data_IF_586961561918
#
_entry.id   IF_586961561918
#
_cell.length_a   1.000
_cell.length_b   1.000
_cell.length_c   1.000
_cell.angle_alpha   90.00
_cell.angle_beta   90.00
_cell.angle_gamma   90.00
#
_symmetry.space_group_name_H-M   'P 1'
#
loop_
_entity.id
_entity.type
_entity.pdbx_description
1 polymer ?
#
# COMPACT_ATOMS: atom_id res chain seq x y z
N UNK A 1 26.31 -22.36 -38.32
CA UNK A 1 25.98 -21.26 -38.61
C UNK A 1 24.58 -21.45 -38.43
N UNK A 2 24.17 -21.17 -37.32
CA UNK A 2 22.09 -21.44 -36.63
C UNK A 2 22.24 -20.11 -35.62
N UNK A 3 22.09 -19.60 -36.07
CA UNK A 3 21.57 -18.00 -35.48
C UNK A 3 20.36 -18.66 -34.99
N UNK A 4 20.59 -18.59 -33.35
CA UNK A 4 19.73 -18.74 -32.17
C UNK A 4 19.43 -17.32 -31.96
N UNK A 5 18.08 -16.62 -32.71
CA UNK A 5 17.89 -15.69 -32.13
C UNK A 5 16.99 -15.74 -30.68
N UNK A 6 18.03 -14.83 -29.71
CA UNK A 6 17.20 -14.68 -28.17
C UNK A 6 16.36 -13.61 -28.37
N UNK A 7 15.22 -13.62 -29.12
CA UNK A 7 14.28 -12.35 -28.41
C UNK A 7 14.40 -11.92 -27.13
N UNK A 8 15.13 -11.08 -26.98
CA UNK A 8 15.12 -10.49 -25.50
C UNK A 8 13.29 -9.71 -25.63
N UNK A 9 13.08 -10.97 -25.09
CA UNK A 9 11.20 -10.46 -24.54
C UNK A 9 12.07 -8.83 -23.61
N UNK A 10 11.43 -7.68 -24.13
CA UNK A 10 11.22 -6.64 -23.30
C UNK A 10 9.86 -6.70 -22.72
N UNK A 11 10.27 -7.23 -21.75
CA UNK A 11 9.33 -7.50 -20.63
C UNK A 11 8.44 -6.09 -20.46
N UNK A 12 7.02 -6.04 -21.10
CA UNK A 12 6.54 -5.19 -20.93
C UNK A 12 6.47 -4.43 -18.99
N UNK A 13 6.64 -3.47 -19.13
CA UNK A 13 7.06 -3.09 -17.83
C UNK A 13 5.38 -2.01 -17.71
N UNK A 14 4.66 -2.30 -18.52
CA UNK A 14 3.18 -1.51 -18.74
C UNK A 14 1.92 -2.35 -17.96
N UNK A 15 1.10 -1.80 -17.61
CA UNK A 15 -0.84 -2.28 -17.24
C UNK A 15 -0.55 -4.08 -17.73
N UNK A 16 0.17 -3.92 -18.63
CA UNK A 16 -0.02 -5.17 -19.78
C UNK A 16 0.60 -6.37 -19.18
N UNK A 17 1.83 -5.82 -19.01
CA UNK A 17 2.82 -6.61 -18.61
C UNK A 17 3.03 -6.88 -17.12
N UNK A 18 2.47 -6.02 -16.10
CA UNK A 18 2.39 -6.67 -14.56
C UNK A 18 1.56 -7.08 -14.35
N UNK A 19 0.10 -7.01 -14.84
CA UNK A 19 -0.83 -7.90 -15.06
C UNK A 19 -0.82 -9.60 -15.39
N UNK A 20 0.12 -9.98 -16.14
CA UNK A 20 0.60 -11.17 -16.67
C UNK A 20 1.68 -11.34 -15.82
N UNK A 21 2.22 -11.20 -14.88
CA UNK A 21 3.80 -11.45 -14.28
C UNK A 21 3.16 -11.72 -12.88
N UNK A 22 1.67 -10.55 -12.29
CA UNK A 22 0.70 -11.03 -11.08
C UNK A 22 0.18 -12.21 -11.29
N UNK A 23 -0.35 -12.37 -12.46
CA UNK A 23 -0.78 -13.80 -12.83
C UNK A 23 -0.20 -15.02 -12.58
N UNK A 24 1.00 -15.13 -13.35
CA UNK A 24 1.77 -16.09 -12.96
C UNK A 24 2.37 -16.20 -11.49
N UNK A 25 3.03 -15.42 -10.98
CA UNK A 25 3.34 -15.05 -9.13
C UNK A 25 2.39 -16.51 -8.98
N UNK A 26 0.63 -15.76 -8.32
CA UNK A 26 0.03 -16.12 -8.47
C UNK A 26 -0.68 -17.97 -8.95
N UNK A 27 -0.07 -18.33 -10.08
CA UNK A 27 -0.79 -19.74 -10.08
C UNK A 27 1.20 -20.42 -10.26
N UNK A 28 1.73 -20.08 -9.87
CA UNK A 28 3.04 -20.77 -9.45
C UNK A 28 2.93 -21.16 -8.23
N UNK A 29 2.86 -22.80 -8.34
CA UNK A 29 2.00 -23.79 -7.11
C UNK A 29 3.27 -23.86 -6.26
N UNK A 30 4.46 -23.25 -6.05
CA UNK A 30 5.46 -23.86 -4.94
C UNK A 30 5.77 -22.92 -3.81
N UNK A 31 5.36 -21.16 -3.77
CA UNK A 31 5.52 -20.31 -2.55
C UNK A 31 4.47 -20.32 -1.58
N UNK A 32 5.22 -20.84 -0.55
CA UNK A 32 4.22 -20.17 0.68
C UNK A 32 3.84 -19.33 1.03
N UNK A 33 3.07 -18.86 1.90
CA UNK A 33 2.08 -17.42 2.03
C UNK A 33 3.29 -16.30 2.56
N UNK A 34 4.03 -16.56 3.11
CA UNK A 34 5.10 -15.15 3.40
C UNK A 34 5.71 -15.02 2.30
N UNK A 35 6.53 -16.21 1.43
CA UNK A 35 7.54 -16.05 0.36
C UNK A 35 6.57 -15.12 -1.14
N UNK A 36 5.13 -15.57 -1.14
CA UNK A 36 4.58 -15.11 -2.04
C UNK A 36 3.38 -13.78 -1.86
N UNK A 37 3.34 -13.41 -0.52
CA UNK A 37 3.33 -12.15 -0.35
C UNK A 37 4.50 -11.07 -0.55
N UNK A 38 5.65 -11.13 -0.05
CA UNK A 38 6.66 -10.81 -0.09
C UNK A 38 7.08 -10.58 -1.88
N UNK A 39 6.79 -11.49 -2.90
CA UNK A 39 6.88 -10.96 -3.95
C UNK A 39 5.66 -10.38 -5.07
N UNK A 40 4.71 -10.21 -4.72
CA UNK A 40 3.71 -9.58 -4.76
C UNK A 40 3.67 -8.33 -4.52
N UNK A 41 4.22 -8.04 -2.82
CA UNK A 41 4.45 -6.96 -2.73
C UNK A 41 5.52 -6.06 -3.98
N UNK A 42 6.53 -6.72 -4.12
CA UNK A 42 7.71 -6.08 -4.82
C UNK A 42 7.44 -6.03 -5.84
N UNK A 43 6.77 -6.76 -6.70
CA UNK A 43 6.15 -6.60 -8.09
C UNK A 43 5.47 -5.55 -8.40
N UNK A 44 4.63 -5.16 -7.29
CA UNK A 44 3.50 -4.12 -7.26
C UNK A 44 4.34 -2.79 -6.85
N UNK A 45 5.18 -3.18 -6.29
CA UNK A 45 6.09 -1.81 -5.92
C UNK A 45 7.05 -0.83 -7.09
N UNK A 46 7.52 -2.34 -8.19
CA UNK A 46 8.49 -1.90 -9.57
C UNK A 46 7.44 -1.27 -10.36
N UNK A 47 6.31 -2.19 -10.31
CA UNK A 47 5.45 -1.49 -11.46
C UNK A 47 4.54 0.25 -10.75
N UNK A 48 4.24 0.22 -9.96
CA UNK A 48 3.96 1.50 -9.12
C UNK A 48 5.13 2.23 -9.38
N UNK A 49 6.37 1.91 -8.96
CA UNK A 49 7.46 3.15 -8.87
C UNK A 49 8.01 3.52 -10.48
N UNK A 50 7.18 2.48 -11.52
CA UNK A 50 7.43 3.04 -13.00
C UNK A 50 6.51 4.21 -13.83
N UNK A 51 5.39 3.56 -12.90
CA UNK A 51 3.86 4.44 -13.27
C UNK A 51 4.58 6.05 -12.41
N UNK A 52 4.72 6.05 -10.73
CA UNK A 52 5.19 6.85 -10.35
C UNK A 52 5.64 8.14 -11.20
N UNK A 53 7.21 7.47 -11.97
CA UNK A 53 8.38 8.30 -12.52
C UNK A 53 8.08 8.67 -14.01
N UNK A 54 6.94 7.97 -14.66
CA UNK A 54 6.91 8.25 -15.84
C UNK A 54 5.95 9.32 -15.53
N UNK A 55 5.18 9.16 -14.91
CA UNK A 55 3.90 10.89 -13.99
C UNK A 55 4.60 11.96 -13.50
N UNK A 56 5.55 11.53 -12.77
CA UNK A 56 6.23 12.82 -11.93
C UNK A 56 7.37 13.92 -12.75
N UNK A 57 7.70 13.55 -14.18
CA UNK A 57 8.66 14.12 -14.83
C UNK A 57 9.48 15.18 -14.69
N UNK A 58 8.67 15.97 -13.80
CA UNK A 58 9.51 17.06 -13.08
C UNK A 58 9.30 17.52 -11.61
N UNK A 59 8.19 16.95 -10.95
CA UNK A 59 7.56 17.21 -9.94
C UNK A 59 8.50 16.75 -8.87
N UNK A 60 9.05 17.63 -8.18
CA UNK A 60 9.13 17.34 -6.73
C UNK A 60 8.65 17.31 -5.76
N UNK A 61 8.96 17.48 -4.01
CA UNK A 61 7.94 17.23 -3.16
C UNK A 61 6.63 16.49 -3.32
N UNK A 62 7.24 14.98 -3.99
CA UNK A 62 6.27 14.44 -3.77
C UNK A 62 6.30 13.24 -3.97
N UNK A 63 5.66 12.28 -3.03
CA UNK A 63 5.86 10.78 -2.81
C UNK A 63 5.05 9.93 -2.50
N UNK A 64 5.00 8.72 -3.50
CA UNK A 64 4.48 7.11 -2.89
C UNK A 64 4.51 6.66 -2.09
N UNK A 65 3.22 6.17 -1.41
CA UNK A 65 3.91 5.55 -0.21
C UNK A 65 2.91 4.38 -0.02
N UNK A 66 3.15 2.98 0.74
CA UNK A 66 1.40 2.11 1.03
C UNK A 66 1.74 1.80 2.81
N UNK A 67 1.02 1.66 3.08
CA UNK A 67 0.24 1.76 4.41
C UNK A 67 -0.38 0.59 4.20
N UNK A 68 -0.85 0.64 5.86
CA UNK A 68 -1.28 -1.14 6.43
C UNK A 68 -0.54 -2.36 5.92
N UNK A 69 -1.59 -3.15 4.92
CA UNK A 69 -0.89 -4.65 5.01
C UNK A 69 -0.04 -4.59 3.67
N UNK A 70 -0.11 -3.39 2.95
CA UNK A 70 0.74 -3.51 2.07
C UNK A 70 1.74 -2.58 2.22
N UNK A 71 1.68 -1.39 3.38
CA UNK A 71 2.82 -1.16 4.13
C UNK A 71 3.88 -1.96 4.66
N UNK A 72 3.08 -2.96 5.25
CA UNK A 72 4.00 -4.15 5.74
C UNK A 72 4.64 -5.47 4.91
N UNK A 73 4.35 -5.27 3.11
CA UNK A 73 4.82 -6.17 2.08
C UNK A 73 4.06 -7.19 2.28
N UNK A 74 3.22 -7.40 2.85
CA UNK A 74 2.16 -8.40 2.95
C UNK A 74 1.13 -8.77 2.17
N UNK A 75 1.06 -8.12 0.92
CA UNK A 75 -0.33 -8.01 -0.40
C UNK A 75 -0.32 -9.84 -0.42
N UNK A 76 -1.74 -9.96 -0.66
CA UNK A 76 -2.54 -11.18 -0.50
C UNK A 76 -3.10 -10.72 -2.05
N UNK A 77 -3.70 -12.12 -2.62
CA UNK A 77 -3.92 -12.57 -4.07
C UNK A 77 -5.07 -11.23 -4.35
N UNK A 78 -6.01 -10.91 -3.31
CA UNK A 78 -7.13 -9.77 -3.50
C UNK A 78 -6.86 -8.98 -2.61
N UNK A 79 -5.93 -8.71 -1.99
CA UNK A 79 -5.91 -7.00 -0.86
C UNK A 79 -5.86 -6.15 -1.65
N UNK A 80 -6.37 -5.29 -1.13
CA UNK A 80 -6.77 -3.71 -1.77
C UNK A 80 -4.80 -3.59 -1.68
N UNK A 81 -4.54 -2.16 -2.69
CA UNK A 81 -3.83 -1.48 -2.79
C UNK A 81 -4.37 -0.32 -2.23
N UNK A 82 -3.59 -0.08 -0.79
CA UNK A 82 -3.75 1.16 0.77
C UNK A 82 -3.03 2.11 0.36
N UNK A 83 -2.92 3.27 -0.71
CA UNK A 83 -1.62 3.93 -0.93
C UNK A 83 -1.68 5.46 -0.82
N UNK A 84 -0.97 6.18 -0.30
CA UNK A 84 -1.09 7.30 -0.01
C UNK A 84 0.20 8.51 -1.37
N UNK A 85 -0.48 9.07 -1.95
CA UNK A 85 0.21 10.10 -2.58
C UNK A 85 0.82 11.48 -1.53
N UNK A 86 1.52 11.10 -0.76
CA UNK A 86 2.03 12.78 -0.18
C UNK A 86 2.71 13.93 -1.20
N UNK A 87 2.15 15.21 -0.79
CA UNK A 87 3.03 16.37 -1.54
C UNK A 87 3.50 17.20 -0.88
N UNK A 88 4.63 18.15 -0.96
CA UNK A 88 5.08 19.14 0.36
C UNK A 88 3.64 20.41 0.17
N UNK A 89 2.79 20.55 0.07
CA UNK A 89 2.09 21.31 -0.85
C UNK A 89 2.56 22.14 -2.55
N UNK A 90 3.79 21.44 -3.02
CA UNK A 90 3.43 21.63 -4.67
C UNK A 90 2.20 21.75 -4.94
N UNK A 91 2.51 22.32 -6.33
CA UNK A 91 1.20 22.56 -7.18
C UNK A 91 0.43 21.21 -7.43
N UNK A 92 -1.12 22.18 -7.29
CA UNK A 92 -2.48 20.55 -6.76
C UNK A 92 -2.33 20.51 -8.38
N UNK A 93 -2.44 21.01 -9.18
CA UNK A 93 -2.53 20.52 -10.61
C UNK A 93 -1.78 19.60 -11.27
N UNK A 94 -0.55 19.58 -10.79
CA UNK A 94 0.31 18.52 -11.24
C UNK A 94 0.14 17.71 -10.37
N UNK A 95 0.34 17.73 -8.90
CA UNK A 95 -0.17 16.31 -8.07
C UNK A 95 -1.29 15.75 -8.58
N UNK A 96 -2.20 16.41 -9.43
CA UNK A 96 -3.65 16.16 -9.43
C UNK A 96 -3.55 14.68 -10.86
N UNK A 97 -2.46 15.65 -11.75
CA UNK A 97 -2.17 15.03 -12.78
C UNK A 97 -0.98 13.45 -12.37
N UNK A 98 -0.31 13.66 -11.83
CA UNK A 98 0.15 12.39 -11.31
C UNK A 98 -0.29 11.16 -10.67
N UNK A 99 -1.39 12.03 -10.07
CA UNK A 99 -2.43 11.08 -8.92
C UNK A 99 -3.38 10.63 -10.07
N UNK A 100 -3.58 11.00 -11.29
CA UNK A 100 -4.52 10.39 -12.16
C UNK A 100 -3.37 9.37 -12.98
N UNK A 101 -2.63 9.54 -13.51
CA UNK A 101 -1.70 8.72 -14.17
C UNK A 101 -1.00 7.60 -13.24
N UNK A 102 -1.18 7.29 -11.61
CA UNK A 102 -1.41 6.34 -10.94
C UNK A 102 -2.43 5.37 -10.54
N UNK A 103 -3.35 6.47 -10.61
CA UNK A 103 -4.49 5.53 -10.11
C UNK A 103 -5.59 5.23 -11.28
N UNK A 104 -5.83 6.02 -12.33
CA UNK A 104 -6.36 4.52 -13.48
C UNK A 104 -5.79 3.62 -14.03
N UNK A 105 -4.68 3.22 -13.95
CA UNK A 105 -3.55 2.18 -14.52
C UNK A 105 -4.27 1.11 -13.41
N UNK A 106 -4.53 1.39 -12.18
CA UNK A 106 -4.79 0.53 -10.92
C UNK A 106 -6.33 0.03 -11.39
N UNK A 107 -7.16 0.83 -11.34
CA UNK A 107 -8.42 0.74 -11.66
C UNK A 107 -8.62 0.25 -12.97
N UNK A 108 -8.38 0.13 -13.85
CA UNK A 108 -8.25 -0.30 -15.36
C UNK A 108 -8.26 -1.77 -15.38
N UNK A 109 -7.09 -1.92 -14.33
CA UNK A 109 -6.78 -3.34 -14.21
C UNK A 109 -7.46 -4.21 -13.43
N UNK A 110 -8.63 -3.54 -12.83
CA UNK A 110 -9.50 -4.00 -11.89
C UNK A 110 -9.10 -4.17 -10.43
N UNK A 111 -7.67 -3.67 -10.24
CA UNK A 111 -7.56 -4.09 -8.72
C UNK A 111 -8.17 -3.04 -7.55
N UNK A 112 -8.41 -3.45 -6.50
CA UNK A 112 -9.05 -2.95 -5.41
C UNK A 112 -7.63 -1.61 -5.08
N UNK A 113 -8.59 -0.41 -4.81
CA UNK A 113 -7.63 0.76 -4.63
C UNK A 113 -8.50 1.18 -3.42
N UNK A 114 -7.51 1.19 -2.24
CA UNK A 114 -7.88 2.69 -0.95
C UNK A 114 -6.38 3.45 -1.41
N UNK A 115 -7.07 5.05 -1.64
CA UNK A 115 -5.74 5.71 -1.86
C UNK A 115 -6.62 7.00 -1.43
N UNK A 116 -5.54 8.37 -1.11
CA UNK A 116 -5.40 9.74 -0.74
C UNK A 116 -4.39 10.40 -1.22
N UNK A 117 -4.56 11.40 -1.26
CA UNK A 117 -3.54 12.52 -1.90
C UNK A 117 -3.25 13.83 -0.77
N UNK A 118 -2.56 13.86 0.14
CA UNK A 118 -2.09 14.25 1.56
C UNK A 118 -0.72 15.13 1.57
N UNK A 119 -1.21 16.57 2.35
CA UNK A 119 0.28 16.86 2.72
C UNK A 119 0.45 16.20 4.23
N UNK A 120 1.84 16.19 4.62
CA UNK A 120 1.91 15.58 5.70
C UNK A 120 1.10 15.58 6.91
N UNK A 121 0.64 17.25 6.97
CA UNK A 121 -0.20 17.75 8.02
C UNK A 121 -1.49 17.49 7.43
N UNK A 122 -1.86 17.41 6.70
CA UNK A 122 -3.45 16.81 6.29
C UNK A 122 -3.38 15.38 6.90
N UNK A 123 -2.30 14.37 6.18
CA UNK A 123 -2.31 13.09 6.97
C UNK A 123 -2.23 12.79 8.28
N UNK A 124 -1.79 13.46 9.18
CA UNK A 124 -1.35 13.67 10.85
C UNK A 124 -2.70 13.79 11.21
N UNK A 125 -3.53 15.03 10.60
CA UNK A 125 -4.73 15.46 11.29
C UNK A 125 -5.75 14.38 10.90
N UNK A 126 -5.99 13.60 9.69
CA UNK A 126 -6.97 12.70 10.02
C UNK A 126 -6.63 11.46 10.72
N UNK A 127 -5.48 11.17 11.50
CA UNK A 127 -4.69 10.33 12.28
C UNK A 127 -5.26 10.56 13.20
N UNK A 128 -5.11 11.77 13.77
CA UNK A 128 -5.68 12.40 15.10
C UNK A 128 -7.10 12.20 14.96
N UNK A 129 -7.96 12.27 14.11
CA UNK A 129 -9.04 11.74 14.07
C UNK A 129 -9.80 10.37 14.03
N UNK A 130 -8.93 9.94 13.37
CA UNK A 130 -9.45 7.86 13.18
C UNK A 130 -8.13 7.54 13.61
N UNK A 131 -8.73 6.69 14.83
CA UNK A 131 -7.65 5.81 14.99
C UNK A 131 -7.01 4.52 13.78
N UNK A 132 -7.49 4.06 12.89
CA UNK A 132 -7.35 2.72 12.32
C UNK A 132 -6.39 3.72 10.87
N UNK A 133 -6.81 4.92 10.94
CA UNK A 133 -5.78 6.03 9.66
C UNK A 133 -4.35 6.08 10.62
N UNK A 134 -4.70 5.88 11.79
CA UNK A 134 -3.15 6.12 12.76
C UNK A 134 -2.53 4.90 12.87
N UNK A 135 -3.03 3.84 12.67
CA UNK A 135 -3.13 2.87 12.80
C UNK A 135 -2.05 2.24 11.04
N UNK A 136 -3.08 2.16 10.19
CA UNK A 136 -2.23 2.23 9.00
C UNK A 136 -0.90 2.96 8.77
N UNK A 137 -0.82 4.31 8.93
CA UNK A 137 0.37 5.35 8.84
C UNK A 137 1.16 4.75 9.83
N UNK A 138 1.44 3.89 11.10
CA UNK A 138 2.38 3.01 11.40
C UNK A 138 3.18 2.66 10.52
N UNK A 139 2.16 1.88 9.69
CA UNK A 139 3.11 0.77 8.14
C UNK A 139 3.44 1.64 7.40
N UNK A 140 3.40 2.82 7.45
CA UNK A 140 4.04 3.63 5.86
C UNK A 140 4.99 3.52 5.72
N UNK A 141 5.17 2.55 4.44
CA UNK A 141 6.34 2.12 3.76
C UNK A 141 6.46 3.58 2.34
N UNK A 142 7.90 3.46 2.00
CA UNK A 142 8.33 4.14 0.85
C UNK A 142 8.07 3.62 -0.15
N UNK A 143 7.18 3.98 -1.52
CA UNK A 143 7.25 2.80 -2.94
C UNK A 143 8.37 4.02 -3.66
N UNK A 144 8.42 4.98 -3.89
CA UNK A 144 8.52 6.49 -4.87
C UNK A 144 8.67 7.85 -4.65
N UNK A 145 9.56 8.79 -4.99
CA UNK A 145 9.63 9.95 -5.01
C UNK A 145 10.85 10.65 -3.89
N UNK A 146 9.76 11.08 -2.89
CA UNK A 146 10.90 11.90 -2.17
C UNK A 146 10.81 11.32 -1.00
N UNK A 147 11.75 10.55 -0.49
CA UNK A 147 11.98 9.58 0.66
C UNK A 147 12.17 11.04 1.84
N UNK A 148 12.24 12.34 2.20
CA UNK A 148 12.53 12.93 3.16
C UNK A 148 10.95 13.31 3.52
N UNK A 149 10.06 13.35 2.39
CA UNK A 149 9.04 13.79 2.93
C UNK A 149 8.05 12.32 3.55
N UNK A 150 8.68 10.82 3.06
CA UNK A 150 8.57 9.87 3.80
C UNK A 150 8.53 9.37 5.12
N UNK A 151 10.19 9.39 5.66
CA UNK A 151 10.59 9.60 6.24
C UNK A 151 10.26 10.74 7.77
N UNK A 152 9.93 11.76 6.87
CA UNK A 152 9.35 12.71 8.26
C UNK A 152 8.16 12.59 8.49
N UNK A 153 7.19 12.13 7.99
CA UNK A 153 5.75 11.23 8.26
C UNK A 153 5.55 10.46 8.80
N UNK A 154 7.06 9.39 8.95
CA UNK A 154 6.45 8.10 9.22
C UNK A 154 7.19 8.64 10.98
N UNK A 155 8.38 9.45 11.09
CA UNK A 155 8.69 10.15 12.52
C UNK A 155 7.61 10.66 13.03
N UNK A 156 6.85 11.53 12.22
CA UNK A 156 5.83 12.41 13.39
C UNK A 156 4.48 11.67 13.39
N UNK A 157 4.22 10.71 12.76
CA UNK A 157 3.54 9.69 13.16
C UNK A 157 3.70 8.82 14.56
N UNK A 158 4.80 8.45 14.27
CA UNK A 158 5.27 8.01 15.52
C UNK A 158 5.68 8.74 16.86
N UNK A 159 5.74 9.69 16.93
CA UNK A 159 6.10 10.55 17.76
C UNK A 159 4.61 10.58 18.00
N UNK A 160 3.95 10.98 17.45
CA UNK A 160 2.05 11.30 17.51
C UNK A 160 1.62 9.96 18.16
N UNK A 161 1.64 8.90 17.73
CA UNK A 161 1.29 7.47 18.27
C UNK A 161 1.73 7.96 19.65
N UNK A 162 3.25 7.42 20.70
CA UNK A 162 3.63 7.43 21.37
C UNK A 162 3.13 8.67 22.19
N UNK A 163 2.86 9.92 22.05
CA UNK A 163 2.37 10.61 22.58
C UNK A 163 0.73 10.53 23.12
N UNK A 164 0.21 9.86 22.34
CA UNK A 164 -1.21 9.72 22.47
C UNK A 164 -1.61 8.16 22.86
N UNK A 165 -0.59 7.47 23.34
CA UNK A 165 -0.75 5.87 23.76
C UNK A 165 -1.89 5.71 24.83
N UNK A 166 -1.06 6.45 25.56
CA UNK A 166 -2.60 6.49 27.17
C UNK A 166 -3.97 6.27 26.71
N UNK A 167 -4.26 7.59 25.88
CA UNK A 167 -5.96 7.86 25.20
C UNK A 167 -6.13 6.29 24.29
N UNK A 168 -5.00 6.20 23.01
CA UNK A 168 -5.35 5.41 22.37
C UNK A 168 -5.10 3.75 22.08
N UNK A 169 -4.35 3.64 23.37
CA UNK A 169 -4.87 1.99 23.96
C UNK A 169 -5.34 1.19 24.03
N UNK A 170 -6.39 2.09 25.17
CA UNK A 170 -7.95 1.58 25.35
C UNK A 170 -9.07 1.52 24.18
N UNK A 171 -8.81 2.84 23.32
CA UNK A 171 -9.41 2.94 22.08
C UNK A 171 -9.28 1.84 20.83
N UNK A 172 -8.07 1.41 20.76
CA UNK A 172 -7.73 0.39 20.20
C UNK A 172 -7.90 -1.28 21.11
N UNK A 173 -8.12 -1.14 22.12
CA UNK A 173 -8.66 -2.42 22.74
C UNK A 173 -9.63 -2.67 22.39
N UNK A 174 -10.86 -1.47 22.70
CA UNK A 174 -12.30 -1.20 22.55
C UNK A 174 -12.54 -1.92 21.20
N UNK A 175 -12.10 -1.44 20.00
CA UNK A 175 -12.12 -1.54 18.55
C UNK A 175 -11.49 -2.92 18.50
N UNK A 176 -10.79 -3.86 19.39
CA UNK A 176 -10.25 -5.39 19.36
C UNK A 176 -11.37 -5.84 19.72
N UNK A 177 -11.74 -5.15 20.89
CA UNK A 177 -13.38 -6.29 20.97
C UNK A 177 -14.65 -6.16 20.30
N UNK A 178 -14.79 -5.26 19.95
CA UNK A 178 -16.07 -4.97 19.42
C UNK A 178 -16.12 -6.13 17.92
N UNK A 179 -14.70 -6.07 17.59
CA UNK A 179 -14.70 -6.59 16.07
C UNK A 179 -14.93 -8.21 16.41
N UNK A 180 -14.16 -9.06 17.76
CA UNK A 180 -14.14 -10.21 18.42
C UNK A 180 -15.53 -10.57 18.55
N UNK A 181 -16.73 -9.96 19.19
CA UNK A 181 -17.93 -9.68 19.76
C UNK A 181 -18.94 -9.92 18.43
N UNK A 182 -18.27 -9.31 16.89
CA UNK A 182 -18.97 -9.65 15.95
C UNK A 182 -18.89 -10.76 15.06
N UNK A 183 -17.46 -11.04 15.00
CA UNK A 183 -16.77 -11.96 14.52
C UNK A 183 -16.81 -13.40 15.10
N UNK A 184 -16.67 -13.34 16.30
CA UNK A 184 -16.51 -14.75 17.09
C UNK A 184 -15.25 -14.80 17.19
N UNK A 185 -15.28 -16.25 17.91
CA UNK A 185 -13.66 -16.68 18.34
C UNK A 185 -13.37 -17.66 17.22
N UNK A 186 -12.20 -18.10 16.77
CA UNK A 186 -11.68 -18.78 15.70
C UNK A 186 -11.60 -20.18 16.04
N UNK A 187 -11.19 -20.61 17.18
CA UNK A 187 -11.76 -22.11 17.69
C UNK A 187 -12.80 -22.72 18.10
N UNK A 188 -13.72 -21.41 18.25
CA UNK A 188 -15.48 -22.29 18.25
C UNK A 188 -16.32 -21.70 17.00
N UNK A 189 -16.02 -21.79 15.90
CA UNK A 189 -16.33 -21.75 14.39
C UNK A 189 -16.29 -22.49 13.64
N UNK A 190 -17.56 -23.27 13.20
CA UNK A 190 -17.13 -24.16 11.92
C UNK A 190 -16.25 -23.25 11.04
N UNK A 191 -17.22 -22.15 9.96
CA UNK A 191 -16.34 -21.21 9.34
C UNK A 191 -15.91 -20.02 9.69
N UNK A 192 -14.87 -19.83 10.40
CA UNK A 192 -14.32 -18.10 10.93
C UNK A 192 -13.92 -17.88 9.63
N UNK A 193 -13.79 -16.27 9.95
CA UNK A 193 -13.07 -15.08 8.95
C UNK A 193 -12.00 -15.12 9.76
N UNK A 194 -10.80 -15.85 8.56
CA UNK A 194 -9.56 -15.88 8.90
C UNK A 194 -8.66 -14.50 9.63
N UNK A 195 -8.99 -13.36 8.89
CA UNK A 195 -8.78 -11.79 9.00
C UNK A 195 -9.58 -11.20 10.26
N UNK A 196 -10.54 -11.45 10.62
CA UNK A 196 -11.51 -10.52 11.33
C UNK A 196 -11.93 -11.85 12.79
N UNK A 197 -12.11 -12.96 12.51
CA UNK A 197 -12.25 -13.56 14.15
C UNK A 197 -11.19 -13.91 15.21
N UNK A 198 -11.59 -13.54 16.33
CA UNK A 198 -10.32 -13.42 17.38
C UNK A 198 -9.67 -14.42 17.57
N UNK A 199 -8.39 -15.47 17.66
CA UNK A 199 -7.35 -16.22 17.88
C UNK A 199 -6.95 -16.73 16.64
#
# INVERSE_FOLDING_TARGET
MTSTDVHKDVEDSGPSGYAAARLRLLQEGARSGPPRRSALSDLTDDWLSGLFTAGAEALRGVSLIAVGGYGRGELSPRSDLDLVLLHDGSDSGAVAALADRIWYPVWDLGLALDHSVRTPAEARKTAAEDLKVQLGLLDARHIAGDLGLTAGLRTAVLADWRNQAPKRLPELQELCAERAERQGELQYLLEPDLKEARG
#
